data_IF_635990213613
#
_entry.id   IF_635990213613
#
_cell.length_a   1.000
_cell.length_b   1.000
_cell.length_c   1.000
_cell.angle_alpha   90.00
_cell.angle_beta   90.00
_cell.angle_gamma   90.00
#
_symmetry.space_group_name_H-M   'P 1'
#
loop_
_entity.id
_entity.type
_entity.pdbx_description
1 polymer ?
#
# COMPACT_ATOMS: atom_id res chain seq x y z
N UNK A 1 -14.78 -3.13 17.38
CA UNK A 1 -15.55 -2.93 16.47
C UNK A 1 -15.53 -4.19 15.59
N UNK A 2 -16.29 -4.82 15.26
CA UNK A 2 -16.83 -6.15 14.19
C UNK A 2 -16.28 -5.63 12.92
N UNK A 3 -15.20 -5.91 11.89
CA UNK A 3 -15.17 -5.74 10.96
C UNK A 3 -15.70 -6.19 9.67
N UNK A 4 -17.04 -7.19 10.30
CA UNK A 4 -16.96 -8.15 9.38
C UNK A 4 -16.18 -8.58 7.95
N UNK A 5 -15.11 -9.22 8.62
CA UNK A 5 -13.86 -9.40 7.21
C UNK A 5 -14.10 -10.98 7.38
N UNK A 6 -14.67 -12.06 8.09
CA UNK A 6 -14.78 -12.94 8.43
C UNK A 6 -15.50 -13.94 6.98
N UNK A 7 -14.51 -14.73 6.21
CA UNK A 7 -15.24 -15.46 4.99
C UNK A 7 -14.92 -14.25 3.73
N UNK A 8 -14.21 -13.57 3.71
CA UNK A 8 -13.65 -12.64 2.86
C UNK A 8 -12.14 -13.40 2.11
N UNK A 9 -11.99 -13.24 1.08
CA UNK A 9 -10.62 -13.37 0.64
C UNK A 9 -9.60 -12.02 0.42
N UNK A 10 -8.50 -11.83 0.65
CA UNK A 10 -7.55 -10.66 0.72
C UNK A 10 -6.39 -10.87 0.02
N UNK A 11 -5.87 -10.49 -1.34
CA UNK A 11 -4.77 -10.32 -1.79
C UNK A 11 -4.11 -8.73 -1.07
N UNK A 12 -3.04 -9.05 -0.77
CA UNK A 12 -2.08 -7.98 -0.53
C UNK A 12 -0.74 -7.87 -1.37
N UNK A 13 -0.49 -7.04 -1.91
CA UNK A 13 1.30 -7.11 -2.55
C UNK A 13 2.11 -7.03 -2.27
N UNK A 14 3.30 -7.23 -1.94
CA UNK A 14 4.51 -6.75 -1.43
C UNK A 14 4.20 -6.95 -0.02
N UNK A 15 3.81 -8.14 0.53
CA UNK A 15 3.30 -7.85 1.48
C UNK A 15 3.89 -9.22 2.32
N UNK A 16 5.18 -9.35 2.00
CA UNK A 16 6.03 -10.23 2.44
C UNK A 16 7.18 -9.40 2.88
N UNK A 17 6.87 -8.09 3.07
CA UNK A 17 7.64 -7.56 3.96
C UNK A 17 6.75 -5.96 4.49
N UNK A 18 7.51 -5.31 5.42
CA UNK A 18 7.32 -3.91 5.27
C UNK A 18 5.82 -3.45 6.27
N UNK A 19 5.07 -2.50 5.52
CA UNK A 19 3.93 -2.16 5.92
C UNK A 19 2.70 -3.23 5.45
N UNK A 20 3.37 -3.72 4.09
CA UNK A 20 2.38 -4.97 3.53
C UNK A 20 1.88 -5.82 4.00
N UNK A 21 3.31 -6.47 5.04
CA UNK A 21 3.28 -7.55 5.97
C UNK A 21 1.91 -7.21 7.38
N UNK A 22 1.93 -6.34 7.90
CA UNK A 22 1.38 -5.76 8.68
C UNK A 22 0.00 -5.26 8.22
N UNK A 23 -0.38 -5.04 7.09
CA UNK A 23 -1.87 -5.03 6.56
C UNK A 23 -2.35 -6.91 6.68
N UNK A 24 -1.34 -7.24 6.15
CA UNK A 24 -1.46 -8.60 5.85
C UNK A 24 -2.36 -9.67 7.23
N UNK A 25 -1.20 -9.09 8.43
CA UNK A 25 -1.44 -9.91 9.40
C UNK A 25 -3.16 -8.99 10.18
N UNK A 26 -3.22 -7.73 9.98
CA UNK A 26 -4.35 -6.98 10.57
C UNK A 26 -5.30 -8.06 10.15
N UNK A 27 -5.21 -7.34 8.47
CA UNK A 27 -6.38 -8.34 8.01
C UNK A 27 -7.12 -9.63 8.39
N UNK A 28 -5.97 -10.74 8.81
CA UNK A 28 -6.23 -11.59 8.70
C UNK A 28 -6.42 -11.95 10.78
N UNK A 29 -6.51 -11.36 11.55
CA UNK A 29 -6.90 -10.74 12.82
C UNK A 29 -8.28 -10.92 12.30
N UNK A 30 -8.39 -9.96 11.72
CA UNK A 30 -9.93 -9.57 11.49
C UNK A 30 -11.29 -10.27 10.93
N UNK A 31 -10.16 -12.03 10.71
CA UNK A 31 -10.57 -12.80 9.96
C UNK A 31 -10.98 -13.61 8.59
N UNK A 32 -10.42 -12.58 7.83
CA UNK A 32 -10.18 -12.17 6.50
C UNK A 32 -9.27 -13.57 6.08
N UNK A 33 -9.36 -14.87 5.15
CA UNK A 33 -8.31 -15.24 4.40
C UNK A 33 -7.41 -14.70 3.86
N UNK A 34 -6.45 -15.07 3.85
CA UNK A 34 -5.48 -13.48 3.28
C UNK A 34 -4.43 -14.34 2.37
N UNK A 35 -4.12 -13.66 0.98
CA UNK A 35 -2.88 -14.30 0.09
C UNK A 35 -1.85 -13.33 0.42
N UNK A 36 -0.77 -13.97 1.01
CA UNK A 36 0.51 -13.32 1.05
C UNK A 36 1.41 -13.53 -0.18
N UNK A 37 1.58 -11.77 -0.74
CA UNK A 37 2.47 -11.53 -2.04
C UNK A 37 3.86 -11.21 -2.14
N UNK A 38 4.70 -12.21 -2.19
CA UNK A 38 6.29 -12.15 -2.67
C UNK A 38 6.25 -12.13 -4.39
N UNK A 39 7.83 -10.91 -4.99
CA UNK A 39 7.64 -10.87 -6.40
C UNK A 39 8.45 -11.82 -7.11
N UNK A 40 9.01 -12.71 -5.67
CA UNK A 40 10.24 -14.04 -5.92
C UNK A 40 9.96 -14.74 -5.00
N UNK A 41 10.11 -16.00 -5.81
CA UNK A 41 9.90 -17.16 -5.24
C UNK A 41 10.89 -17.38 -3.53
N UNK A 42 10.07 -17.77 -2.76
CA UNK A 42 11.01 -17.75 -1.72
C UNK A 42 10.59 -16.45 -0.86
N UNK A 43 9.39 -15.61 -0.56
CA UNK A 43 9.28 -14.21 -0.11
C UNK A 43 8.57 -14.63 0.35
N UNK A 44 6.99 -14.92 -0.19
CA UNK A 44 5.98 -15.12 0.34
C UNK A 44 5.77 -16.21 1.47
N UNK A 45 6.49 -17.71 0.96
CA UNK A 45 6.60 -18.36 2.02
C UNK A 45 6.90 -18.10 3.69
N UNK A 46 8.89 -17.50 3.08
CA UNK A 46 9.26 -17.10 4.46
C UNK A 46 8.16 -16.19 5.41
N UNK A 47 7.55 -15.29 4.66
CA UNK A 47 6.80 -14.26 5.42
C UNK A 47 5.43 -14.91 6.24
N UNK A 48 4.41 -16.07 5.18
CA UNK A 48 3.88 -17.19 6.07
C UNK A 48 4.17 -17.59 7.29
N UNK A 49 5.63 -18.46 7.02
CA UNK A 49 6.27 -18.36 8.02
C UNK A 49 6.29 -17.85 9.33
N UNK A 50 7.13 -16.80 9.02
CA UNK A 50 7.42 -16.09 10.00
C UNK A 50 5.89 -15.70 11.11
N UNK A 51 4.81 -15.14 9.93
CA UNK A 51 4.06 -14.45 11.07
C UNK A 51 2.61 -15.89 11.00
N UNK A 52 2.72 -17.02 10.59
CA UNK A 52 2.25 -17.95 11.32
C UNK A 52 0.98 -18.04 10.79
N UNK A 53 0.30 -17.27 9.93
CA UNK A 53 -0.85 -17.10 9.03
C UNK A 53 -0.95 -16.82 7.66
N UNK A 54 -2.07 -16.97 6.99
CA UNK A 54 -1.96 -16.35 5.47
C UNK A 54 -1.75 -17.64 4.18
N UNK A 55 -1.52 -17.29 3.24
CA UNK A 55 -1.22 -18.43 2.37
C UNK A 55 -0.22 -17.98 0.81
N UNK A 56 0.91 -18.26 0.44
CA UNK A 56 1.87 -17.68 -0.22
C UNK A 56 0.98 -17.45 -1.49
N UNK A 57 1.19 -16.45 -2.26
CA UNK A 57 1.22 -16.48 -3.28
C UNK A 57 2.92 -15.47 -4.15
N UNK A 58 3.09 -15.94 -5.67
CA UNK A 58 3.73 -15.55 -5.63
C UNK A 58 4.38 -15.14 -7.51
N UNK A 59 4.72 -13.55 -8.01
CA UNK A 59 4.03 -13.54 -9.38
C UNK A 59 5.51 -11.91 -9.18
N UNK A 60 5.75 -11.42 -10.59
CA UNK A 60 6.65 -10.23 -10.55
C UNK A 60 5.48 -9.30 -11.02
N UNK A 61 4.31 -9.05 -10.70
CA UNK A 61 3.63 -8.29 -10.92
C UNK A 61 3.84 -6.30 -11.79
N UNK A 62 5.32 -6.30 -11.97
CA UNK A 62 5.84 -5.68 -12.44
C UNK A 62 5.70 -5.39 -13.86
N UNK A 63 5.63 -6.82 -14.10
CA UNK A 63 5.31 -7.28 -15.81
C UNK A 63 3.88 -7.95 -16.26
N UNK A 64 3.65 -8.25 -17.21
CA UNK A 64 1.94 -8.92 -17.45
C UNK A 64 2.12 -10.58 -17.16
N UNK A 65 3.46 -10.85 -17.42
CA UNK A 65 3.71 -12.50 -17.80
C UNK A 65 3.88 -12.97 -15.97
N UNK A 66 4.69 -12.07 -15.24
CA UNK A 66 4.25 -12.54 -13.43
C UNK A 66 3.11 -11.81 -12.92
N UNK A 67 2.13 -11.05 -13.41
CA UNK A 67 0.92 -10.71 -13.33
C UNK A 67 -0.07 -12.10 -13.63
N UNK A 68 0.16 -12.49 -14.66
CA UNK A 68 -0.59 -13.40 -14.94
C UNK A 68 -0.10 -15.19 -14.41
N UNK A 69 1.00 -15.07 -14.03
CA UNK A 69 1.54 -16.24 -13.22
C UNK A 69 0.85 -15.96 -11.75
N UNK A 70 0.95 -15.28 -11.05
CA UNK A 70 -0.29 -14.84 -9.70
C UNK A 70 -1.22 -14.93 -10.09
N UNK A 71 -2.05 -14.74 -11.17
CA UNK A 71 -3.64 -14.43 -11.30
C UNK A 71 -3.79 -16.36 -11.11
N UNK A 72 -2.73 -16.95 -12.13
CA UNK A 72 -3.12 -18.42 -12.37
C UNK A 72 -2.98 -18.87 -10.98
N UNK A 73 -2.40 -18.38 -10.28
CA UNK A 73 -2.13 -19.33 -8.60
C UNK A 73 -3.12 -19.36 -7.89
N UNK A 74 -4.26 -18.16 -7.81
CA UNK A 74 -5.34 -17.87 -7.49
C UNK A 74 -6.47 -18.42 -7.87
N UNK A 75 -6.42 -19.18 -9.53
CA UNK A 75 -7.48 -19.41 -10.18
C UNK A 75 -8.41 -20.54 -8.69
N UNK A 76 -9.77 -20.50 -8.89
CA UNK A 76 -10.93 -20.87 -8.08
C UNK A 76 -11.00 -20.38 -6.89
N UNK A 77 -10.48 -19.05 -6.40
CA UNK A 77 -10.53 -18.41 -4.85
C UNK A 77 -10.80 -16.89 -5.73
N UNK A 78 -12.04 -16.38 -5.56
CA UNK A 78 -12.58 -15.12 -5.16
C UNK A 78 -12.03 -14.44 -4.04
N UNK A 79 -11.42 -13.33 -5.34
CA UNK A 79 -11.04 -11.82 -4.45
C UNK A 79 -11.47 -11.37 -4.22
N UNK A 80 -11.85 -10.88 -2.60
CA UNK A 80 -13.03 -9.65 -2.32
C UNK A 80 -12.24 -8.21 -1.84
N UNK A 81 -11.06 -8.54 -1.54
CA UNK A 81 -10.39 -7.48 -1.33
C UNK A 81 -9.19 -7.85 -1.95
N UNK A 82 -8.74 -6.26 -2.69
CA UNK A 82 -7.57 -6.06 -3.30
C UNK A 82 -6.86 -5.32 -2.51
N UNK A 83 -5.73 -4.97 -1.80
CA UNK A 83 -4.55 -4.36 -1.57
C UNK A 83 -3.51 -4.11 -2.44
N UNK A 84 -3.34 -3.19 -3.38
CA UNK A 84 -2.41 -2.59 -4.11
C UNK A 84 -1.32 -2.17 -3.42
N UNK A 85 -0.25 -2.45 -2.05
CA UNK A 85 0.31 -2.05 -1.16
C UNK A 85 1.72 -1.57 -1.79
N UNK A 86 2.31 -2.84 -2.69
CA UNK A 86 3.84 -2.89 -3.47
C UNK A 86 3.82 -1.59 -4.53
N UNK A 87 5.09 -1.05 -4.08
CA UNK A 87 5.29 -0.13 -4.99
C UNK A 87 6.96 0.43 -4.27
N UNK A 88 7.65 0.97 -4.81
CA UNK A 88 8.93 1.91 -4.58
C UNK A 88 9.48 3.02 -4.59
N UNK A 89 9.81 3.61 -3.86
CA UNK A 89 10.48 5.24 -3.84
C UNK A 89 12.11 4.81 -4.12
N UNK A 90 11.92 4.30 -5.46
CA UNK A 90 13.43 4.27 -5.83
C UNK A 90 14.51 5.90 -5.97
N UNK A 91 15.43 6.05 -5.65
CA UNK A 91 16.33 7.44 -5.45
C UNK A 91 16.22 7.54 -7.22
N UNK A 92 15.96 9.19 -7.68
CA UNK A 92 16.08 10.32 -8.80
C UNK A 92 16.06 11.66 -8.20
N UNK A 93 17.12 11.86 -9.61
CA UNK A 93 16.59 13.37 -9.97
C UNK A 93 15.93 13.89 -11.21
N UNK A 94 15.81 15.46 -11.48
CA UNK A 94 15.56 16.01 -12.24
C UNK A 94 16.13 15.39 -13.63
N UNK A 95 17.94 15.95 -12.86
CA UNK A 95 19.02 15.99 -14.14
C UNK A 95 19.48 14.92 -14.18
N UNK A 96 19.33 13.56 -13.32
CA UNK A 96 20.16 12.34 -14.07
C UNK A 96 19.19 10.90 -13.91
N UNK A 97 17.77 11.13 -13.98
CA UNK A 97 16.44 10.34 -14.14
C UNK A 97 16.73 10.29 -15.71
N UNK A 98 17.01 9.05 -16.34
CA UNK A 98 16.45 8.30 -17.64
C UNK A 98 14.70 7.99 -17.64
N UNK A 99 14.56 8.07 -18.97
CA UNK A 99 13.20 8.01 -19.45
C UNK A 99 12.86 7.06 -19.23
N UNK A 100 13.37 5.33 -19.33
CA UNK A 100 13.46 4.32 -18.80
C UNK A 100 13.46 3.95 -17.18
N UNK A 101 14.31 5.12 -16.22
CA UNK A 101 13.70 4.85 -14.81
C UNK A 101 12.66 5.43 -14.55
N UNK A 102 12.14 6.42 -15.50
CA UNK A 102 10.35 7.06 -15.63
C UNK A 102 9.47 5.87 -15.49
N UNK A 103 9.90 5.02 -16.75
CA UNK A 103 8.75 3.86 -17.36
C UNK A 103 9.08 2.86 -15.79
N UNK A 104 10.34 2.30 -15.66
CA UNK A 104 10.11 1.44 -14.24
C UNK A 104 9.43 1.82 -12.65
N UNK A 105 9.40 3.54 -12.48
CA UNK A 105 8.83 3.96 -11.96
C UNK A 105 7.08 3.75 -12.02
N UNK A 106 6.96 3.72 -13.33
CA UNK A 106 5.02 3.52 -13.74
C UNK A 106 5.40 1.81 -13.11
N UNK A 107 6.04 1.26 -14.17
CA UNK A 107 5.39 -0.26 -14.00
C UNK A 107 5.21 -0.76 -12.71
N UNK A 108 5.94 -0.35 -11.52
CA UNK A 108 6.37 -0.46 -10.18
C UNK A 108 4.85 0.04 -9.16
N UNK A 109 4.58 0.88 -9.79
CA UNK A 109 3.50 1.98 -8.65
C UNK A 109 2.23 1.85 -9.13
N UNK A 110 2.22 1.74 -10.24
CA UNK A 110 0.74 2.21 -10.98
C UNK A 110 0.13 0.84 -11.70
N UNK A 111 1.11 0.37 -12.91
CA UNK A 111 0.38 -0.79 -13.74
C UNK A 111 0.41 -1.65 -12.93
N UNK A 112 1.26 -1.98 -11.99
CA UNK A 112 1.68 -3.76 -10.77
C UNK A 112 -0.27 -3.21 -10.15
N UNK A 113 -0.57 -2.10 -10.04
CA UNK A 113 -2.04 -2.13 -9.62
C UNK A 113 -2.84 -2.28 -10.65
N UNK A 114 -2.99 -1.76 -11.57
CA UNK A 114 -3.82 -2.05 -12.93
C UNK A 114 -3.64 -3.24 -13.05
N UNK A 115 -2.95 -4.23 -13.56
CA UNK A 115 -2.72 -5.22 -13.82
C UNK A 115 -3.94 -6.41 -13.35
N UNK A 116 -3.68 -5.64 -12.13
CA UNK A 116 -4.43 -6.97 -11.00
C UNK A 116 -5.87 -6.45 -10.62
N UNK A 117 -6.25 -5.40 -10.98
CA UNK A 117 -7.74 -4.62 -10.83
C UNK A 117 -8.57 -4.96 -12.19
N UNK A 118 -7.63 -4.78 -13.46
CA UNK A 118 -7.86 -5.40 -14.45
C UNK A 118 -8.40 -6.69 -14.51
N UNK A 119 -7.61 -7.29 -14.09
CA UNK A 119 -7.61 -8.94 -14.00
C UNK A 119 -8.79 -9.56 -12.81
N UNK A 120 -9.21 -8.77 -11.68
CA UNK A 120 -9.97 -9.46 -10.78
C UNK A 120 -11.04 -8.65 -10.78
N UNK A 121 -11.15 -7.43 -11.26
CA UNK A 121 -12.80 -6.44 -11.04
C UNK A 121 -13.82 -7.42 -11.57
N UNK A 122 -13.59 -8.09 -12.54
CA UNK A 122 -14.95 -8.79 -13.28
C UNK A 122 -15.82 -9.46 -12.35
N UNK A 123 -15.08 -10.52 -11.25
CA UNK A 123 -15.50 -11.01 -11.08
C UNK A 123 -16.16 -10.29 -9.27
N UNK A 124 -15.47 -9.48 -9.02
CA UNK A 124 -16.02 -8.38 -8.13
C UNK A 124 -17.52 -7.58 -8.32
N UNK A 125 -17.37 -7.39 -9.66
CA UNK A 125 -18.77 -6.47 -10.16
C UNK A 125 -19.98 -7.92 -10.14
N UNK A 126 -19.30 -9.49 -10.68
CA UNK A 126 -20.45 -10.07 -10.94
C UNK A 126 -20.89 -10.47 -9.65
N UNK A 127 -20.06 -10.67 -8.51
CA UNK A 127 -20.42 -10.69 -7.04
C UNK A 127 -21.38 -9.69 -6.03
N UNK A 128 -21.73 -8.41 -7.32
CA UNK A 128 -22.22 -7.29 -6.57
C UNK A 128 -21.29 -7.01 -5.27
N UNK A 129 -19.77 -6.93 -5.04
CA UNK A 129 -19.23 -6.29 -3.71
C UNK A 129 -17.61 -6.50 -3.69
N UNK A 130 -16.92 -5.49 -3.61
CA UNK A 130 -15.57 -5.85 -3.46
C UNK A 130 -14.67 -4.80 -3.05
N UNK A 131 -13.32 -4.51 -2.35
CA UNK A 131 -12.80 -3.74 -1.99
C UNK A 131 -11.48 -3.29 -2.48
N UNK A 132 -11.30 -2.30 -3.08
CA UNK A 132 -9.73 -1.91 -3.87
C UNK A 132 -9.35 -1.22 -2.93
N UNK A 133 -7.67 -1.18 -2.32
CA UNK A 133 -7.32 0.10 -1.76
C UNK A 133 -6.49 0.25 -2.24
N UNK A 134 -5.70 1.29 -2.68
CA UNK A 134 -4.48 1.61 -2.74
C UNK A 134 -3.36 2.44 -1.82
N UNK A 135 -2.17 1.94 -1.85
CA UNK A 135 -1.02 2.43 -1.28
C UNK A 135 -0.46 3.71 -2.15
N UNK A 136 -1.38 4.93 -1.39
CA UNK A 136 -0.30 6.31 -1.85
C UNK A 136 1.05 7.08 -1.16
N UNK A 137 0.61 8.10 -1.06
CA UNK A 137 1.55 8.63 -0.29
C UNK A 137 0.95 10.46 -0.22
N UNK A 138 1.33 10.92 0.46
CA UNK A 138 0.91 12.55 0.86
C UNK A 138 2.13 13.28 -0.36
N UNK A 139 2.77 12.68 -0.52
CA UNK A 139 3.59 13.21 -1.90
C UNK A 139 3.18 13.37 -2.83
N UNK A 140 1.85 12.52 -3.21
CA UNK A 140 1.27 12.59 -4.47
C UNK A 140 0.39 14.27 -4.14
N UNK A 141 0.21 14.52 -3.22
CA UNK A 141 -0.30 15.72 -3.45
C UNK A 141 0.48 17.04 -3.04
N UNK A 142 1.66 16.95 -2.16
CA UNK A 142 2.79 17.70 -1.83
C UNK A 142 4.04 17.02 -2.31
N UNK A 143 4.45 17.43 -3.72
CA UNK A 143 5.90 16.77 -3.94
C UNK A 143 6.69 17.33 -3.54
N UNK A 144 8.27 16.82 -2.72
CA UNK A 144 8.96 17.38 -2.85
C UNK A 144 10.21 17.02 -4.15
N UNK A 145 11.25 18.11 -4.35
CA UNK A 145 11.81 18.00 -5.16
C UNK A 145 13.40 17.00 -5.67
N UNK A 146 12.87 15.91 -4.73
CA UNK A 146 13.93 14.47 -4.88
C UNK A 146 12.66 13.62 -5.60
N UNK A 147 13.39 12.44 -6.40
CA UNK A 147 12.26 11.20 -6.83
C UNK A 147 11.40 11.74 -7.41
N UNK A 148 11.37 12.59 -8.59
CA UNK A 148 10.32 13.10 -8.97
C UNK A 148 9.75 11.77 -9.90
N UNK A 149 10.15 11.22 -10.37
CA UNK A 149 9.28 9.90 -11.25
C UNK A 149 8.39 8.93 -10.15
N UNK A 150 9.14 8.69 -8.79
CA UNK A 150 7.83 7.97 -7.53
C UNK A 150 6.87 9.06 -7.30
N UNK A 151 6.92 10.41 -7.09
CA UNK A 151 5.68 11.03 -6.75
C UNK A 151 4.68 11.30 -7.99
N UNK A 152 5.25 11.33 -9.39
CA UNK A 152 4.45 11.23 -10.41
C UNK A 152 3.82 10.11 -10.78
N UNK A 153 4.59 8.71 -10.20
CA UNK A 153 3.95 7.81 -10.79
C UNK A 153 2.50 7.77 -9.16
N UNK A 154 2.40 8.05 -7.94
CA UNK A 154 2.02 8.31 -7.22
C UNK A 154 0.20 9.27 -7.63
N UNK A 155 0.84 10.33 -8.10
CA UNK A 155 -0.07 10.87 -8.61
C UNK A 155 -1.09 10.39 -9.45
N UNK A 156 -0.50 9.52 -10.71
CA UNK A 156 -1.05 8.99 -11.55
C UNK A 156 -2.00 8.06 -10.72
N UNK A 157 -1.45 7.05 -9.47
CA UNK A 157 -2.38 6.11 -9.53
C UNK A 157 -3.33 6.61 -8.41
N UNK A 158 -3.33 8.19 -7.48
CA UNK A 158 -4.05 8.68 -7.46
C UNK A 158 -5.48 8.94 -7.99
N UNK A 159 -5.11 9.76 -9.08
CA UNK A 159 -5.96 10.19 -10.35
C UNK A 159 -6.71 8.74 -11.15
N UNK A 160 -6.31 7.60 -11.23
CA UNK A 160 -6.86 6.63 -11.28
C UNK A 160 -7.84 5.81 -10.68
N UNK A 161 -7.19 6.27 -9.60
CA UNK A 161 -8.37 5.66 -8.30
C UNK A 161 -9.47 6.72 -8.35
N UNK A 162 -9.89 7.58 -8.61
CA UNK A 162 -10.96 8.52 -8.56
C UNK A 162 -11.54 8.37 -9.94
N UNK A 163 -10.69 7.47 -10.89
CA UNK A 163 -11.25 7.19 -12.29
C UNK A 163 -12.20 5.96 -12.05
N UNK A 164 -11.63 5.14 -11.35
CA UNK A 164 -12.25 4.08 -11.48
C UNK A 164 -13.43 4.11 -10.53
N UNK A 165 -13.66 5.25 -9.25
CA UNK A 165 -14.50 5.25 -8.24
C UNK A 165 -15.77 5.52 -9.21
N UNK A 166 -15.59 6.42 -10.06
CA UNK A 166 -16.87 6.67 -11.54
C UNK A 166 -17.37 5.55 -11.96
N UNK A 167 -16.63 4.71 -12.76
CA UNK A 167 -16.54 3.65 -13.15
C UNK A 167 -18.00 2.54 -12.46
N UNK A 168 -16.90 2.69 -11.22
CA UNK A 168 -17.79 1.54 -10.55
C UNK A 168 -19.02 2.03 -9.56
N UNK A 169 -19.53 3.44 -10.24
CA UNK A 169 -20.94 3.63 -9.46
C UNK A 169 -22.01 2.28 -9.34
N UNK A 170 -22.55 2.17 -8.48
CA UNK A 170 -23.51 1.01 -8.36
C UNK A 170 -23.38 -0.48 -8.46
N UNK A 171 -21.76 -0.39 -8.90
CA UNK A 171 -21.82 -1.49 -8.88
C UNK A 171 -21.39 -2.78 -7.36
N UNK A 172 -21.87 -2.25 -6.43
CA UNK A 172 -21.16 -3.06 -4.75
C UNK A 172 -19.49 -2.70 -4.67
N UNK A 173 -19.01 -2.68 -5.65
CA UNK A 173 -17.42 -2.44 -5.57
C UNK A 173 -16.80 -0.77 -4.85
N UNK A 174 -16.33 -1.12 -4.19
CA UNK A 174 -15.75 0.15 -3.21
C UNK A 174 -13.94 0.40 -3.77
N UNK A 175 -13.87 1.44 -4.06
CA UNK A 175 -12.20 1.73 -4.71
C UNK A 175 -11.59 3.17 -3.57
N UNK A 176 -10.61 3.02 -3.21
CA UNK A 176 -9.79 4.42 -2.07
C UNK A 176 -7.87 4.08 -2.45
N UNK A 177 -7.76 5.31 -1.56
CA UNK A 177 -6.58 5.52 -1.49
C UNK A 177 -6.33 5.86 -0.02
N UNK A 178 -5.32 5.65 0.36
CA UNK A 178 -4.34 5.65 1.82
C UNK A 178 -3.49 6.40 1.33
N UNK A 179 -3.11 7.00 1.60
CA UNK A 179 -2.09 7.98 1.95
C UNK A 179 -0.93 8.63 2.89
N UNK A 180 0.09 7.80 3.02
CA UNK A 180 0.64 7.29 4.46
C UNK A 180 1.48 9.15 4.21
N UNK A 181 2.01 9.54 5.28
CA UNK A 181 3.23 10.30 5.46
C UNK A 181 4.25 9.05 5.25
N UNK A 182 5.40 9.93 6.19
CA UNK A 182 6.49 8.94 6.64
C UNK A 182 5.85 7.17 7.90
N UNK A 183 6.58 6.34 7.34
CA UNK A 183 5.67 5.21 7.94
C UNK A 183 7.57 4.90 8.82
N UNK A 184 6.88 4.60 10.35
CA UNK A 184 8.65 4.06 10.75
C UNK A 184 8.32 2.63 10.21
N UNK A 185 9.43 2.08 9.53
CA UNK A 185 9.25 1.03 8.93
C UNK A 185 10.72 0.57 9.40
N UNK A 186 11.54 -0.81 9.83
CA UNK A 186 12.86 -0.88 10.05
C UNK A 186 13.73 0.11 9.24
N UNK A 187 13.77 -0.39 8.29
CA UNK A 187 14.83 1.04 7.04
C UNK A 187 14.63 2.23 7.32
N UNK A 188 13.44 2.76 7.90
CA UNK A 188 13.29 4.44 8.09
C UNK A 188 13.66 4.92 9.54
N UNK A 189 13.77 3.57 10.36
CA UNK A 189 13.95 3.10 11.77
C UNK A 189 15.70 3.74 11.61
N UNK A 190 16.54 2.69 10.90
CA UNK A 190 17.35 2.37 10.55
C UNK A 190 18.36 3.74 10.03
N UNK A 191 17.64 4.83 8.93
CA UNK A 191 18.01 5.40 8.19
C UNK A 191 18.03 6.87 9.35
N UNK A 192 17.47 6.73 10.10
CA UNK A 192 17.05 8.17 10.83
C UNK A 192 17.97 7.61 12.30
N UNK A 193 18.20 6.98 12.62
CA UNK A 193 19.10 6.22 13.53
C UNK A 193 20.68 6.84 12.98
N UNK A 194 21.01 6.36 12.17
CA UNK A 194 22.31 7.13 11.21
C UNK A 194 22.95 8.33 11.33
N UNK A 195 21.32 9.16 10.51
CA UNK A 195 21.13 10.06 10.79
C UNK A 195 21.05 11.24 11.92
N UNK A 196 20.67 10.72 12.91
CA UNK A 196 20.65 11.14 14.05
C UNK A 196 21.88 11.22 15.03
N UNK A 197 22.99 10.00 14.96
CA UNK A 197 24.15 9.89 15.31
C UNK A 197 24.96 10.98 14.93
N UNK A 198 24.52 11.30 13.12
CA UNK A 198 26.06 12.36 13.15
C UNK A 198 25.54 13.74 13.19
N UNK A 199 24.14 13.76 13.52
CA UNK A 199 23.62 15.29 14.08
C UNK A 199 24.01 15.47 15.49
N UNK A 200 23.65 14.61 16.09
CA UNK A 200 23.82 14.48 17.78
C UNK A 200 22.30 14.84 18.18
N UNK A 201 21.42 13.71 17.53
CA UNK A 201 19.99 13.99 18.07
C UNK A 201 20.06 12.90 19.22
N UNK A 202 21.50 11.96 19.54
CA UNK A 202 21.16 11.01 20.20
C UNK A 202 21.75 9.43 20.04
N UNK A 203 21.54 8.46 20.28
CA UNK A 203 21.67 7.45 20.16
C UNK A 203 20.81 6.03 19.75
N UNK A 204 19.28 6.45 20.78
CA UNK A 204 18.34 5.61 20.63
C UNK A 204 17.17 6.38 19.70
N UNK A 205 16.15 5.56 19.58
CA UNK A 205 14.96 5.55 18.79
C UNK A 205 14.40 7.23 19.71
N UNK A 206 13.96 7.22 21.08
CA UNK A 206 13.00 7.68 21.51
C UNK A 206 13.87 8.79 21.92
N UNK A 207 15.63 9.24 21.98
CA UNK A 207 15.97 10.27 21.71
C UNK A 207 15.87 11.24 20.43
N UNK A 208 15.71 10.40 19.00
CA UNK A 208 16.09 10.65 17.48
C UNK A 208 14.16 11.62 17.28
N UNK A 209 13.23 10.10 17.61
CA UNK A 209 12.37 10.22 16.77
C UNK A 209 11.40 11.75 17.11
N UNK A 210 11.43 12.37 18.12
CA UNK A 210 11.05 14.00 18.11
C UNK A 210 12.03 14.79 17.52
N UNK A 211 13.29 15.02 16.86
CA UNK A 211 13.78 15.78 15.88
C UNK A 211 13.25 15.22 14.69
N UNK A 212 12.91 13.50 14.40
CA UNK A 212 12.86 13.22 13.29
C UNK A 212 11.24 13.91 12.46
N UNK A 213 10.70 13.43 13.73
CA UNK A 213 8.74 13.77 13.75
C UNK A 213 8.63 15.64 14.22
N UNK A 214 9.48 16.62 14.01
CA UNK A 214 9.49 17.97 15.01
C UNK A 214 8.20 18.62 13.91
N UNK A 215 8.35 18.16 12.48
CA UNK A 215 7.47 18.79 11.42
C UNK A 215 6.35 18.02 11.04
N UNK A 216 5.83 16.99 12.01
CA UNK A 216 4.57 16.41 12.47
C UNK A 216 3.83 16.79 13.36
N UNK A 217 2.85 17.05 13.44
CA UNK A 217 1.87 17.65 14.50
C UNK A 217 1.64 16.78 15.71
N UNK A 218 1.42 15.27 15.09
CA UNK A 218 1.16 14.45 16.66
C UNK A 218 2.51 14.07 17.19
N UNK A 219 3.41 14.91 16.40
CA UNK A 219 4.89 14.55 17.09
C UNK A 219 5.75 13.53 17.21
N UNK A 220 5.76 12.28 16.34
CA UNK A 220 5.74 11.27 16.15
C UNK A 220 5.41 10.88 14.51
N UNK A 221 6.27 9.82 14.05
CA UNK A 221 6.17 8.98 12.95
C UNK A 221 5.16 8.32 12.70
N UNK A 222 4.50 8.16 12.00
CA UNK A 222 3.12 7.64 11.76
C UNK A 222 3.54 5.95 11.93
N UNK A 223 2.92 4.89 12.50
CA UNK A 223 3.26 3.77 12.94
C UNK A 223 2.24 2.74 11.67
N UNK A 224 3.52 1.52 11.42
CA UNK A 224 2.44 0.88 10.16
C UNK A 224 1.21 0.36 10.55
N UNK A 225 1.29 -0.29 11.87
CA UNK A 225 -0.26 -1.14 12.65
C UNK A 225 -1.39 0.57 12.39
N UNK A 226 -1.10 1.74 12.47
CA UNK A 226 -2.04 2.66 12.30
C UNK A 226 -2.73 2.78 10.70
N UNK A 227 -1.77 3.01 9.82
CA UNK A 227 -2.04 2.10 8.48
C UNK A 227 -2.67 0.96 7.83
N UNK A 228 -2.25 -0.17 9.03
CA UNK A 228 -3.12 -1.62 8.53
C UNK A 228 -4.28 -1.50 8.87
N UNK A 229 -4.76 -0.71 10.17
CA UNK A 229 -6.09 -0.70 10.82
C UNK A 229 -7.26 0.38 10.05
N UNK A 230 -6.26 1.30 9.38
CA UNK A 230 -7.52 2.07 8.20
C UNK A 230 -7.56 1.51 7.41
N UNK A 231 -6.47 0.61 6.81
CA UNK A 231 -6.83 -0.34 5.38
C UNK A 231 -7.80 -1.51 5.91
N UNK A 232 -7.43 -2.11 7.00
CA UNK A 232 -8.57 -3.22 7.55
C UNK A 232 -10.04 -2.40 7.92
N UNK A 233 -10.13 -1.23 8.00
CA UNK A 233 -11.36 -0.06 8.19
C UNK A 233 -12.35 0.05 7.11
N UNK A 234 -11.11 0.34 5.56
CA UNK A 234 -11.39 0.56 4.31
C UNK A 234 -12.15 -0.97 3.72
N UNK A 235 -11.48 -1.98 3.93
CA UNK A 235 -11.85 -3.22 3.27
C UNK A 235 -13.43 -4.22 3.81
N UNK A 236 -13.92 -3.48 4.85
CA UNK A 236 -15.13 -3.90 5.81
C UNK A 236 -16.09 -3.03 5.07
N UNK A 237 -17.23 -3.63 5.20
CA UNK A 237 -18.66 -3.60 4.90
C UNK A 237 -18.68 -2.08 5.78
N UNK A 238 -18.33 -1.62 6.82
CA UNK A 238 -18.60 -0.46 7.54
C UNK A 238 -17.93 0.44 6.75
N UNK A 239 -17.24 0.68 5.67
CA UNK A 239 -16.93 1.72 4.91
C UNK A 239 -17.46 2.00 3.28
N UNK A 240 -18.59 1.30 3.50
CA UNK A 240 -19.42 1.31 2.20
C UNK A 240 -19.68 2.37 1.16
N UNK A 241 -19.88 3.57 2.34
CA UNK A 241 -20.00 5.11 2.14
C UNK A 241 -18.45 5.64 1.59
N UNK A 242 -17.38 5.04 1.62
CA UNK A 242 -16.45 5.64 1.02
C UNK A 242 -15.90 5.36 0.09
N UNK A 243 -15.92 5.98 -1.12
CA UNK A 243 -15.56 5.80 -2.61
C UNK A 243 -14.79 7.12 -2.99
N UNK A 244 -13.57 6.33 -3.66
CA UNK A 244 -12.82 7.50 -4.65
C UNK A 244 -12.77 8.20 -3.63
N UNK A 245 -12.36 8.40 -2.60
CA UNK A 245 -11.57 9.06 -1.53
C UNK A 245 -10.05 8.99 -1.25
N UNK A 246 -9.29 10.12 -1.27
CA UNK A 246 -8.01 9.68 -0.74
C UNK A 246 -7.69 10.04 0.70
N UNK A 247 -7.34 9.36 1.36
CA UNK A 247 -7.71 9.09 2.88
C UNK A 247 -6.40 9.32 3.26
N UNK A 248 -5.48 10.21 4.38
CA UNK A 248 -4.66 10.81 4.82
C UNK A 248 -4.26 10.30 6.03
N UNK A 249 -3.24 9.97 6.01
CA UNK A 249 -2.83 9.27 7.67
C UNK A 249 -0.78 9.44 7.72
N UNK A 250 -0.85 10.81 8.27
CA UNK A 250 -0.23 11.52 7.87
C UNK A 250 0.34 12.29 9.32
N UNK A 251 -0.27 11.97 10.14
CA UNK A 251 0.13 13.06 12.01
C UNK A 251 -0.22 14.46 11.52
N UNK A 252 -1.02 15.05 10.58
CA UNK A 252 -1.38 16.12 10.10
C UNK A 252 -0.18 16.96 9.39
N UNK A 253 0.85 16.28 9.04
CA UNK A 253 2.01 17.13 8.52
C UNK A 253 1.75 17.80 7.13
N UNK A 254 0.47 17.31 5.95
CA UNK A 254 -0.22 17.61 5.14
C UNK A 254 -0.83 18.97 5.48
N UNK A 255 -0.66 20.02 5.58
CA UNK A 255 -1.33 21.71 6.01
C UNK A 255 -1.95 21.75 4.79
N UNK A 256 -3.26 20.97 4.20
CA UNK A 256 -4.57 21.44 3.66
C UNK A 256 -5.53 20.70 3.52
N UNK A 257 -6.72 21.72 3.20
CA UNK A 257 -7.96 21.56 2.96
C UNK A 257 -8.29 20.91 1.49
N UNK A 258 -9.03 19.57 2.12
CA UNK A 258 -8.98 18.67 0.45
C UNK A 258 -10.64 18.01 1.14
#
# INVERSE_FOLDING_TARGET
LDLNLTGKCALVTGSYRGTGMIIAQCLAREGARVLVHGLKAGQAEAAVEQLGLGEPVTGDITNDDGAAQLINQMAGSHIDVLVNNYGTADAGSWETSSSDEWVVAYQKNVLSAQRLITSLLPAMRDAGWGRIINLGTIGSTRPNARNPQYYASKGALATMTVSLAKELAASGVRVNLVSPGIILTPEVEAAYLARGQRKGWGSTWDEIEPHAARDIPIGRITRREEVASLVAYLASPLADAIHGQNIKIDGGILDIVS
#
